data_IF_616400298642
#
_entry.id   IF_616400298642
#
_cell.length_a   1.000
_cell.length_b   1.000
_cell.length_c   1.000
_cell.angle_alpha   90.00
_cell.angle_beta   90.00
_cell.angle_gamma   90.00
#
_symmetry.space_group_name_H-M   'P 1'
#
loop_
_entity.id
_entity.type
_entity.pdbx_description
1 polymer ?
#
# COMPACT_ATOMS: atom_id res chain seq x y z
N UNK A 1 -4.58 23.27 -4.61
CA UNK A 1 -4.46 23.19 -5.59
C UNK A 1 -4.56 21.62 -5.59
N UNK A 2 -4.31 20.49 -4.16
CA UNK A 2 -4.74 19.30 -4.84
C UNK A 2 -5.99 18.62 -5.32
N UNK A 3 -6.97 19.27 -5.32
CA UNK A 3 -8.25 19.03 -6.12
C UNK A 3 -8.38 19.22 -8.14
N UNK A 4 -7.48 20.25 -8.09
CA UNK A 4 -7.04 20.37 -9.66
C UNK A 4 -5.94 19.51 -9.75
N UNK A 5 -5.13 19.42 -8.91
CA UNK A 5 -4.21 18.31 -9.57
C UNK A 5 -4.63 16.88 -9.52
N UNK A 6 -5.25 16.26 -8.80
CA UNK A 6 -6.36 15.31 -8.92
C UNK A 6 -7.13 15.34 -10.09
N UNK A 7 -7.68 16.32 -10.52
CA UNK A 7 -8.35 16.35 -11.76
C UNK A 7 -7.69 16.16 -13.14
N UNK A 8 -6.46 16.91 -12.95
CA UNK A 8 -5.51 16.69 -13.87
C UNK A 8 -5.36 15.51 -14.35
N UNK A 9 -4.80 14.62 -12.93
CA UNK A 9 -4.73 13.13 -12.89
C UNK A 9 -5.41 12.44 -13.70
N UNK A 10 -6.82 12.43 -13.44
CA UNK A 10 -7.63 11.88 -13.97
C UNK A 10 -7.92 12.21 -15.81
N UNK A 11 -7.66 13.80 -16.20
CA UNK A 11 -7.43 13.47 -18.04
C UNK A 11 -6.40 13.18 -18.28
N UNK A 12 -5.23 12.35 -17.82
CA UNK A 12 -3.92 11.94 -18.05
C UNK A 12 -3.06 12.94 -18.03
N UNK A 13 -3.21 14.28 -17.65
CA UNK A 13 -2.42 15.32 -17.66
C UNK A 13 -1.02 15.32 -16.45
N UNK A 14 -0.51 14.32 -16.81
CA UNK A 14 0.28 14.22 -15.60
C UNK A 14 1.29 14.99 -15.08
N UNK A 15 1.96 15.69 -16.03
CA UNK A 15 2.70 16.91 -15.51
C UNK A 15 2.36 17.67 -14.89
N UNK A 16 1.59 18.04 -15.38
CA UNK A 16 0.27 19.31 -14.46
C UNK A 16 0.04 19.01 -13.32
N UNK A 17 -0.54 17.86 -13.23
CA UNK A 17 -1.02 16.72 -12.12
C UNK A 17 0.16 17.52 -11.38
N UNK A 18 1.58 16.72 -11.71
CA UNK A 18 2.69 16.29 -10.76
C UNK A 18 3.12 18.14 -10.21
N UNK A 19 3.09 18.63 -11.01
CA UNK A 19 3.00 20.23 -10.60
C UNK A 19 2.32 20.99 -9.50
N UNK A 20 1.08 20.78 -9.50
CA UNK A 20 0.01 21.21 -8.43
C UNK A 20 0.22 19.93 -7.27
N UNK A 21 0.50 18.83 -7.34
CA UNK A 21 0.28 17.79 -6.45
C UNK A 21 1.79 18.15 -5.63
N UNK A 22 2.54 18.20 -6.55
CA UNK A 22 3.87 18.56 -5.44
C UNK A 22 3.63 20.24 -5.01
N UNK A 23 3.20 21.04 -5.63
CA UNK A 23 3.03 22.68 -4.82
C UNK A 23 2.26 21.95 -3.09
N UNK A 24 1.18 21.10 -3.39
CA UNK A 24 0.13 20.82 -2.40
C UNK A 24 0.94 20.33 -1.48
N UNK A 25 1.90 19.16 -1.82
CA UNK A 25 3.00 18.34 -0.84
C UNK A 25 4.02 19.49 0.05
N UNK A 26 4.20 20.41 -1.01
CA UNK A 26 5.20 21.81 0.09
C UNK A 26 4.11 22.51 1.03
N UNK A 27 2.87 23.03 1.13
CA UNK A 27 1.88 23.50 1.81
C UNK A 27 1.84 22.64 2.80
N UNK A 28 1.25 20.74 3.03
CA UNK A 28 0.77 19.85 3.81
C UNK A 28 1.85 18.33 3.57
N UNK A 29 2.74 18.78 3.73
CA UNK A 29 3.45 17.55 3.78
C UNK A 29 3.30 16.59 4.48
N UNK A 30 2.78 16.34 5.60
CA UNK A 30 1.85 15.44 6.30
C UNK A 30 0.63 14.63 5.30
N UNK A 31 0.23 15.30 4.36
CA UNK A 31 -1.29 14.87 4.17
C UNK A 31 -1.33 13.94 3.40
N UNK A 32 -1.49 12.80 3.91
CA UNK A 32 -1.19 11.08 3.27
C UNK A 32 -1.95 11.11 1.74
N UNK A 33 -3.13 11.58 1.60
CA UNK A 33 -3.72 11.48 0.21
C UNK A 33 -2.96 12.19 -1.07
N UNK A 34 -2.08 13.61 -0.29
CA UNK A 34 -1.61 14.47 -1.14
C UNK A 34 0.20 13.58 -1.83
N UNK A 35 -0.06 12.59 -0.63
CA UNK A 35 1.47 11.54 -1.32
C UNK A 35 1.44 11.06 -1.83
N UNK A 36 0.49 10.11 -1.34
CA UNK A 36 -0.73 8.92 -2.49
C UNK A 36 -0.60 9.17 -3.63
N UNK A 37 -1.32 9.99 -4.26
CA UNK A 37 -1.39 10.55 -5.82
C UNK A 37 -0.41 11.16 -6.37
N UNK A 38 0.57 11.92 -5.13
CA UNK A 38 1.82 12.07 -6.01
C UNK A 38 2.85 10.83 -6.80
N UNK A 39 2.90 10.18 -5.46
CA UNK A 39 3.82 8.89 -5.80
C UNK A 39 3.27 7.87 -7.02
N UNK A 40 1.80 7.63 -7.33
CA UNK A 40 1.02 7.39 -7.89
C UNK A 40 1.43 7.82 -9.66
N UNK A 41 1.59 8.98 -9.35
CA UNK A 41 1.54 10.35 -10.67
C UNK A 41 2.68 10.21 -11.20
N UNK A 42 4.10 10.07 -10.57
CA UNK A 42 5.20 9.61 -10.54
C UNK A 42 5.38 8.35 -11.56
N UNK A 43 4.99 7.40 -10.84
CA UNK A 43 4.74 5.90 -11.36
C UNK A 43 4.52 5.69 -12.80
N UNK A 44 3.16 6.67 -12.65
CA UNK A 44 2.54 6.49 -14.20
C UNK A 44 3.60 7.72 -15.17
N UNK A 45 4.42 8.60 -14.69
CA UNK A 45 5.32 9.15 -15.30
C UNK A 45 6.85 8.76 -15.66
N UNK A 46 7.30 7.49 -15.23
CA UNK A 46 8.08 6.75 -15.34
C UNK A 46 7.85 5.60 -16.04
N UNK A 47 6.02 5.31 -16.20
CA UNK A 47 5.65 4.36 -17.53
C UNK A 47 5.75 4.92 -18.72
N UNK A 48 5.44 5.96 -19.12
CA UNK A 48 5.40 6.93 -19.90
C UNK A 48 6.83 7.15 -20.80
N UNK A 49 7.59 7.44 -19.63
CA UNK A 49 8.83 7.98 -19.76
C UNK A 49 10.15 6.63 -20.44
N UNK A 50 9.66 5.97 -19.71
CA UNK A 50 9.85 4.39 -19.36
C UNK A 50 9.64 3.77 -20.72
N UNK A 51 8.50 3.67 -21.50
CA UNK A 51 7.91 3.41 -22.34
C UNK A 51 8.39 3.70 -23.86
N UNK A 52 10.13 5.10 -24.19
CA UNK A 52 10.44 5.09 -24.82
C UNK A 52 11.72 3.79 -24.91
N UNK A 53 12.11 3.03 -24.58
CA UNK A 53 13.46 2.00 -24.12
C UNK A 53 13.04 0.93 -25.40
N UNK A 54 13.75 1.17 -26.65
CA UNK A 54 13.98 0.23 -27.56
C UNK A 54 12.65 -0.67 -28.35
N UNK A 55 11.95 -0.15 -29.40
CA UNK A 55 11.67 -1.20 -30.17
C UNK A 55 12.86 -1.50 -31.03
N UNK A 56 13.80 -2.74 -30.55
CA UNK A 56 14.52 -3.52 -31.48
C UNK A 56 14.15 -3.81 -32.63
N UNK A 57 14.79 -2.84 -33.66
CA UNK A 57 14.05 -3.04 -35.29
C UNK A 57 14.02 -4.09 -36.00
N UNK A 58 13.70 -5.32 -35.22
CA UNK A 58 12.86 -6.52 -36.16
C UNK A 58 11.79 -7.42 -35.81
N UNK A 59 11.10 -6.48 -34.73
CA UNK A 59 9.70 -6.93 -34.30
C UNK A 59 8.61 -6.02 -34.53
N UNK A 60 8.28 -6.02 -36.00
CA UNK A 60 7.07 -5.82 -36.54
C UNK A 60 5.95 -6.89 -36.52
N UNK A 61 5.44 -7.28 -35.47
CA UNK A 61 4.22 -8.03 -35.13
C UNK A 61 3.08 -7.23 -34.36
N UNK A 62 2.43 -6.70 -35.90
CA UNK A 62 1.03 -5.85 -35.49
C UNK A 62 0.19 -6.87 -34.39
N UNK A 63 -0.17 -6.08 -33.17
CA UNK A 63 -1.32 -6.11 -32.78
C UNK A 63 -1.51 -4.80 -31.77
N UNK A 64 -2.88 -4.03 -32.22
CA UNK A 64 -3.28 -3.19 -31.49
C UNK A 64 -3.83 -4.11 -30.10
N UNK A 65 -3.56 -3.70 -29.10
CA UNK A 65 -4.17 -4.57 -27.73
C UNK A 65 -3.64 -3.47 -26.42
N UNK A 66 -4.99 -2.92 -25.62
CA UNK A 66 -5.49 -2.56 -24.79
C UNK A 66 -4.84 -3.75 -23.56
N UNK A 67 -4.24 -3.01 -22.30
CA UNK A 67 -4.20 -4.28 -20.95
C UNK A 67 -3.31 -3.63 -20.02
N UNK A 68 -3.76 -3.00 -19.01
CA UNK A 68 -3.05 -3.25 -17.33
C UNK A 68 -1.79 -3.51 -17.05
N UNK A 69 -1.27 -2.57 -16.41
CA UNK A 69 -0.25 -2.80 -15.28
C UNK A 69 -0.74 -4.62 -14.66
N UNK A 70 -0.12 -5.20 -15.01
CA UNK A 70 0.01 -6.27 -14.37
C UNK A 70 0.49 -6.64 -13.01
N UNK A 71 0.17 -5.72 -12.37
CA UNK A 71 0.54 -6.45 -10.70
C UNK A 71 0.98 -7.75 -10.92
N UNK A 72 1.79 -7.99 -10.88
CA UNK A 72 2.47 -9.12 -10.52
C UNK A 72 1.80 -10.35 -9.63
N UNK A 73 1.22 -10.74 -9.78
CA UNK A 73 -0.22 -12.11 -9.07
C UNK A 73 1.16 -12.37 -7.95
N UNK A 74 2.03 -12.58 -8.80
CA UNK A 74 3.60 -12.96 -7.12
C UNK A 74 3.46 -12.19 -6.07
N UNK A 75 3.51 -10.85 -6.58
CA UNK A 75 3.61 -9.89 -5.63
C UNK A 75 2.29 -9.81 -4.80
N UNK A 76 1.01 -9.64 -5.56
CA UNK A 76 -0.33 -9.81 -4.61
C UNK A 76 -0.27 -10.92 -3.93
N UNK A 77 -0.20 -12.34 -4.08
CA UNK A 77 -0.13 -13.56 -3.16
C UNK A 77 0.74 -13.57 -1.74
N UNK A 78 1.99 -12.70 -2.24
CA UNK A 78 3.07 -12.68 -1.24
C UNK A 78 2.85 -11.52 0.39
N UNK A 79 1.86 -10.30 -0.15
CA UNK A 79 1.17 -9.57 0.79
C UNK A 79 0.47 -9.98 1.69
N UNK A 80 -0.99 -10.98 0.93
CA UNK A 80 -2.20 -11.69 1.25
C UNK A 80 -1.51 -12.93 2.44
N UNK A 81 -0.12 -13.41 1.90
CA UNK A 81 0.29 -14.21 3.03
C UNK A 81 0.73 -13.47 4.65
N UNK A 82 1.58 -12.49 4.08
CA UNK A 82 2.51 -11.48 4.86
C UNK A 82 0.75 -11.22 5.95
N UNK A 83 0.09 -10.46 5.63
CA UNK A 83 -1.20 -10.12 6.17
C UNK A 83 -1.64 -11.38 7.51
N UNK A 84 -2.08 -12.76 6.78
CA UNK A 84 -2.26 -13.95 7.22
C UNK A 84 -1.53 -14.53 8.32
N UNK A 85 -0.41 -13.91 8.40
CA UNK A 85 0.52 -14.52 9.57
C UNK A 85 0.63 -13.17 10.13
N UNK A 86 0.47 -12.20 10.47
CA UNK A 86 0.14 -10.90 11.32
C UNK A 86 -0.94 -11.07 11.91
N UNK A 87 -2.02 -11.91 11.40
CA UNK A 87 -3.54 -12.43 12.09
C UNK A 87 -3.13 -13.07 13.07
N UNK A 88 -2.21 -14.31 12.95
CA UNK A 88 -2.19 -15.61 13.52
C UNK A 88 -1.19 -15.09 14.83
N UNK A 89 -0.39 -14.05 14.77
CA UNK A 89 0.74 -13.73 15.80
C UNK A 89 -0.39 -13.58 16.70
N UNK A 90 -1.26 -12.50 15.96
CA UNK A 90 -1.67 -11.11 17.16
C UNK A 90 -2.89 -12.28 17.92
N UNK A 91 -3.66 -13.70 17.60
CA UNK A 91 -4.22 -14.37 18.17
C UNK A 91 -3.50 -15.11 19.30
N UNK A 92 -2.51 -15.45 18.87
CA UNK A 92 -1.49 -16.10 19.72
C UNK A 92 -1.00 -15.16 21.03
N UNK A 93 -1.17 -13.81 21.04
CA UNK A 93 -0.94 -13.35 21.79
C UNK A 93 -1.82 -12.92 22.86
N UNK A 94 -3.30 -12.51 22.14
CA UNK A 94 -4.45 -12.65 23.06
C UNK A 94 -4.11 -13.81 23.70
N UNK A 95 -3.89 -14.88 23.21
CA UNK A 95 -4.67 -16.17 24.13
C UNK A 95 -3.50 -16.45 25.29
N UNK A 96 -1.66 -15.61 25.12
CA UNK A 96 -0.91 -15.68 25.86
C UNK A 96 -1.59 -14.95 27.06
N UNK A 97 -2.00 -13.94 26.79
CA UNK A 97 -2.49 -12.78 27.92
C UNK A 97 -3.65 -13.46 28.63
N UNK A 98 -4.95 -14.38 28.16
CA UNK A 98 -6.02 -14.84 28.39
C UNK A 98 -5.35 -15.71 29.28
N UNK A 99 -4.43 -16.80 29.05
CA UNK A 99 -4.01 -17.91 30.03
C UNK A 99 -3.22 -17.12 31.17
N UNK A 100 -2.10 -15.59 30.83
CA UNK A 100 -1.73 -15.23 32.43
C UNK A 100 -2.87 -14.31 32.96
N UNK A 101 -3.98 -13.92 31.99
CA UNK A 101 -5.06 -13.78 33.06
C UNK A 101 -6.13 -14.58 34.12
N UNK A 102 -6.28 -15.97 33.65
CA UNK A 102 -6.29 -16.97 34.05
C UNK A 102 -5.76 -17.46 35.46
N UNK A 103 -4.33 -17.59 35.17
CA UNK A 103 -3.69 -17.93 36.01
C UNK A 103 -3.50 -17.53 36.86
N UNK A 104 -3.15 -15.83 37.32
CA UNK A 104 -3.37 -14.41 38.01
C UNK A 104 -4.75 -14.57 38.75
N UNK A 105 -6.00 -15.14 38.17
CA UNK A 105 -7.18 -15.21 38.86
C UNK A 105 -7.12 -16.34 39.78
N UNK A 106 -6.29 -17.62 39.32
CA UNK A 106 -6.06 -18.47 40.06
C UNK A 106 -5.42 -18.29 41.47
N UNK A 107 -4.58 -17.62 40.94
CA UNK A 107 -3.24 -17.30 42.13
C UNK A 107 -3.64 -16.36 43.54
N UNK A 108 -5.21 -15.65 43.12
CA UNK A 108 -5.63 -14.69 44.09
C UNK A 108 -6.75 -15.63 44.67
N UNK A 109 -7.53 -16.50 44.21
CA UNK A 109 -8.74 -17.55 44.52
C UNK A 109 -8.13 -18.76 45.43
N UNK A 110 -6.53 -19.09 45.43
CA UNK A 110 -6.00 -19.83 46.60
C UNK A 110 -6.40 -19.24 47.93
N UNK A 111 -7.51 -20.01 49.06
CA UNK A 111 -8.43 -19.36 50.03
C UNK A 111 -6.92 -20.28 50.86
N UNK A 112 -6.42 -18.74 52.09
CA UNK A 112 -5.79 -19.63 53.36
C UNK A 112 -6.85 -20.34 54.13
N UNK A 113 -6.51 -21.64 53.85
CA UNK A 113 -6.96 -22.48 54.65
C UNK A 113 -6.18 -22.43 56.18
N UNK A 114 -6.60 -21.22 57.01
CA UNK A 114 -6.31 -21.05 58.47
C UNK A 114 -6.77 -22.77 59.25
N UNK A 115 -5.47 -22.48 60.11
CA UNK A 115 -5.67 -23.48 60.99
C UNK A 115 -6.68 -24.02 62.08
#
# INVERSE_FOLDING_TARGET
>A
LYRRGVAFARLNLLDAAESDLAAAAQLEPLAADVRRELASIRLRLDAVKGGERQIPKGFLVAAAGEGAGEADPQQQQQQQQQQQQQQQQQQQQQQQQHQQQQKCQEAVELPEAEE
#
